data_IF_742771972371
#
_entry.id   IF_742771972371
#
_cell.length_a   1.000
_cell.length_b   1.000
_cell.length_c   1.000
_cell.angle_alpha   90.00
_cell.angle_beta   90.00
_cell.angle_gamma   90.00
#
_symmetry.space_group_name_H-M   'P 1'
#
loop_
_entity.id
_entity.type
_entity.pdbx_description
1 polymer ?
#
# COMPACT_ATOMS: atom_id res chain seq x y z
N UNK A 1 -11.60 -16.13 -78.41
CA UNK A 1 -12.49 -16.05 -76.97
C UNK A 1 -11.28 -16.23 -75.70
N UNK A 2 -11.43 -14.61 -75.03
CA UNK A 2 -10.38 -14.56 -74.30
C UNK A 2 -11.04 -14.54 -72.63
N UNK A 3 -10.21 -15.17 -72.30
CA UNK A 3 -10.70 -15.38 -70.76
C UNK A 3 -9.61 -14.91 -69.77
N UNK A 4 -10.14 -13.64 -69.30
CA UNK A 4 -9.44 -13.24 -68.14
C UNK A 4 -9.57 -13.22 -66.89
N UNK A 5 -8.42 -14.51 -66.06
CA UNK A 5 -8.11 -14.44 -65.00
C UNK A 5 -8.00 -13.21 -64.21
N UNK A 6 -9.03 -13.23 -63.16
CA UNK A 6 -8.60 -12.27 -61.82
C UNK A 6 -8.05 -12.75 -61.43
N UNK A 7 -7.08 -12.08 -61.09
CA UNK A 7 -5.98 -12.70 -59.71
C UNK A 7 -7.00 -11.93 -58.13
N UNK A 8 -7.48 -12.34 -57.50
CA UNK A 8 -7.80 -12.45 -56.29
C UNK A 8 -6.42 -11.92 -55.23
N UNK A 9 -6.44 -10.88 -55.03
CA UNK A 9 -5.49 -10.42 -53.79
C UNK A 9 -6.03 -10.57 -52.52
N UNK A 10 -5.67 -11.44 -51.71
CA UNK A 10 -6.31 -11.67 -50.12
C UNK A 10 -5.56 -11.24 -49.44
N UNK A 11 -5.56 -9.76 -49.18
CA UNK A 11 -5.20 -9.37 -47.81
C UNK A 11 -5.47 -9.72 -46.48
N UNK A 12 -4.81 -10.37 -46.43
CA UNK A 12 -4.83 -10.62 -44.49
C UNK A 12 -4.25 -9.47 -43.91
N UNK A 13 -5.28 -8.18 -43.63
CA UNK A 13 -4.81 -7.89 -42.40
C UNK A 13 -4.57 -8.48 -40.98
N UNK A 14 -3.46 -8.65 -40.75
CA UNK A 14 -2.45 -9.28 -39.34
C UNK A 14 -3.06 -8.02 -38.64
N UNK A 15 -4.56 -8.08 -37.64
CA UNK A 15 -4.31 -7.25 -36.40
C UNK A 15 -3.32 -7.82 -35.54
N UNK A 16 -2.46 -7.08 -35.33
CA UNK A 16 -1.80 -6.78 -34.25
C UNK A 16 -2.24 -6.24 -32.93
N UNK A 17 -3.22 -6.87 -32.33
CA UNK A 17 -3.80 -6.50 -30.60
C UNK A 17 -2.05 -6.18 -30.35
N UNK A 18 -2.25 -4.91 -30.00
CA UNK A 18 -1.04 -4.45 -29.17
C UNK A 18 -1.12 -4.52 -27.71
N UNK A 19 -1.28 -5.88 -27.07
CA UNK A 19 -1.27 -6.09 -25.23
C UNK A 19 -0.78 -4.79 -24.96
N UNK A 20 -1.05 -4.04 -24.20
CA UNK A 20 -0.87 -2.69 -23.53
C UNK A 20 0.21 -3.54 -22.63
N UNK A 21 1.80 -3.21 -23.20
CA UNK A 21 2.60 -3.72 -21.86
C UNK A 21 1.87 -3.21 -20.20
N UNK A 22 3.15 -3.54 -19.62
CA UNK A 22 2.42 -2.99 -17.84
C UNK A 22 2.83 -1.58 -17.59
N UNK A 23 1.95 -0.91 -16.84
CA UNK A 23 2.16 0.41 -16.67
C UNK A 23 2.84 0.69 -15.33
N UNK A 24 3.42 2.01 -15.22
CA UNK A 24 4.20 1.96 -13.71
C UNK A 24 4.24 3.88 -13.50
N UNK A 25 4.11 3.60 -11.74
CA UNK A 25 3.95 4.84 -11.22
C UNK A 25 4.63 4.79 -9.78
N UNK A 26 4.99 6.21 -9.56
CA UNK A 26 5.93 5.99 -8.42
C UNK A 26 4.88 6.70 -7.83
N UNK A 27 4.70 6.37 -6.75
CA UNK A 27 3.56 6.70 -5.62
C UNK A 27 4.49 7.83 -4.70
N UNK A 28 4.13 8.59 -3.72
CA UNK A 28 5.12 9.75 -2.93
C UNK A 28 5.58 9.55 -2.13
N UNK A 29 6.12 8.38 -1.49
CA UNK A 29 7.25 7.46 -0.80
C UNK A 29 7.90 6.69 -1.42
N UNK A 30 8.10 7.37 -3.43
CA UNK A 30 9.06 6.92 -4.07
C UNK A 30 8.92 5.10 -4.24
N UNK A 31 7.58 4.45 -3.88
CA UNK A 31 7.56 3.07 -4.35
C UNK A 31 7.08 3.23 -5.44
N UNK A 32 7.41 1.85 -6.54
CA UNK A 32 6.83 1.58 -7.64
C UNK A 32 5.94 0.87 -7.79
N UNK A 33 4.55 1.66 -8.00
CA UNK A 33 3.60 0.37 -8.34
C UNK A 33 3.25 0.55 -10.25
N UNK A 34 3.52 -1.03 -10.24
CA UNK A 34 3.33 -1.67 -11.44
C UNK A 34 1.79 -2.76 -11.90
N UNK A 35 1.06 -2.30 -12.96
CA UNK A 35 0.09 -2.81 -12.49
C UNK A 35 -0.39 -2.84 -14.72
N UNK A 36 -1.51 -3.66 -14.67
CA UNK A 36 -1.74 -3.56 -15.98
C UNK A 36 -3.23 -3.11 -15.95
N UNK A 37 -3.69 -2.89 -17.09
CA UNK A 37 -5.31 -2.26 -17.83
C UNK A 37 -5.36 -3.20 -18.74
N UNK A 38 -6.85 -3.27 -18.68
CA UNK A 38 -7.25 -3.73 -20.63
C UNK A 38 -7.93 -2.47 -21.46
N UNK A 39 -8.53 -3.18 -22.58
CA UNK A 39 -8.55 -2.23 -23.36
C UNK A 39 -10.19 -1.09 -22.67
N UNK A 40 -10.66 -2.27 -21.93
CA UNK A 40 -11.94 -1.29 -21.41
C UNK A 40 -11.53 -0.08 -20.32
N UNK A 41 -9.88 0.09 -20.00
CA UNK A 41 -9.75 0.97 -18.99
C UNK A 41 -9.68 0.52 -17.96
N UNK A 42 -9.90 -0.65 -17.44
CA UNK A 42 -9.94 -1.12 -16.11
C UNK A 42 -8.94 -1.86 -15.72
N UNK A 43 -8.70 -1.95 -14.07
CA UNK A 43 -7.11 -2.55 -13.87
C UNK A 43 -7.40 -4.08 -14.07
N UNK A 44 -6.59 -5.17 -14.36
CA UNK A 44 -6.57 -6.06 -15.01
C UNK A 44 -5.42 -7.26 -15.53
N UNK A 45 -5.25 -8.00 -14.59
CA UNK A 45 -3.92 -9.05 -14.12
C UNK A 45 -2.93 -8.45 -13.46
N UNK A 46 -1.63 -8.85 -13.01
CA UNK A 46 -1.10 -8.41 -12.29
C UNK A 46 -0.40 -6.68 -11.45
N UNK A 47 -0.54 -6.93 -10.47
CA UNK A 47 -0.31 -5.48 -9.31
C UNK A 47 0.96 -5.62 -8.86
N UNK A 48 1.63 -5.21 -8.80
CA UNK A 48 3.02 -5.50 -7.48
C UNK A 48 3.62 -3.53 -7.15
N UNK A 49 3.61 -3.51 -6.06
CA UNK A 49 3.77 -2.36 -5.25
C UNK A 49 5.88 -3.29 -4.88
N UNK A 50 6.79 -2.13 -5.53
CA UNK A 50 8.06 -2.23 -5.06
C UNK A 50 8.09 -1.37 -4.45
N UNK A 51 8.95 -1.65 -3.34
CA UNK A 51 10.16 -0.33 -2.49
C UNK A 51 10.88 0.45 -3.29
N UNK A 52 11.39 1.67 -2.86
CA UNK A 52 12.60 2.13 -3.50
C UNK A 52 13.84 1.42 -3.45
N UNK A 53 14.23 0.47 -2.85
CA UNK A 53 15.32 -0.81 -3.10
C UNK A 53 14.70 -1.73 -3.82
N UNK A 54 13.92 -1.68 -4.86
CA UNK A 54 13.21 -2.95 -5.67
C UNK A 54 12.88 -4.25 -5.27
N UNK A 55 12.45 -3.84 -4.06
CA UNK A 55 12.06 -5.43 -3.69
C UNK A 55 10.38 -5.38 -3.49
N UNK A 56 9.66 -6.33 -3.72
CA UNK A 56 8.19 -6.24 -3.76
C UNK A 56 7.76 -6.13 -2.74
N UNK A 57 7.05 -5.35 -1.98
CA UNK A 57 6.19 -5.37 -0.57
C UNK A 57 4.36 -5.78 -0.65
N UNK A 58 4.00 -5.69 -2.17
CA UNK A 58 2.79 -6.17 -2.37
C UNK A 58 2.71 -6.41 -3.57
N UNK A 59 1.61 -7.55 -3.95
CA UNK A 59 1.50 -8.70 -5.20
C UNK A 59 0.02 -8.93 -4.68
N UNK A 60 -0.66 -8.93 -6.08
CA UNK A 60 -1.50 -9.87 -6.30
C UNK A 60 -2.19 -9.45 -7.99
N UNK A 61 -3.65 -9.91 -8.09
CA UNK A 61 -4.15 -9.72 -9.45
C UNK A 61 -5.52 -8.70 -9.33
N UNK A 62 -5.57 -8.35 -10.56
CA UNK A 62 -6.76 -7.97 -10.10
C UNK A 62 -7.95 -8.57 -11.64
N UNK A 63 -8.92 -8.41 -12.00
CA UNK A 63 -10.01 -8.69 -12.81
C UNK A 63 -11.42 -7.79 -13.12
N UNK A 64 -11.16 -6.77 -13.98
CA UNK A 64 -12.25 -6.06 -14.06
C UNK A 64 -12.19 -4.92 -13.20
N UNK A 65 -11.22 -4.55 -12.73
CA UNK A 65 -11.23 -3.57 -11.31
C UNK A 65 -11.44 -4.25 -10.06
N UNK A 66 -11.63 -5.46 -9.52
CA UNK A 66 -11.97 -5.87 -8.68
C UNK A 66 -10.38 -6.84 -8.59
N UNK A 67 -9.92 -6.72 -6.91
CA UNK A 67 -8.72 -7.76 -6.65
C UNK A 67 -9.20 -9.21 -6.51
N UNK A 68 -8.57 -9.98 -6.89
CA UNK A 68 -8.98 -11.66 -7.50
C UNK A 68 -7.74 -12.26 -6.39
N UNK A 69 -8.60 -13.48 -6.15
CA UNK A 69 -6.92 -14.85 -6.11
C UNK A 69 -6.03 -14.43 -4.53
N UNK A 70 -5.28 -14.35 -4.44
CA UNK A 70 -4.40 -14.36 -3.36
C UNK A 70 -3.59 -12.57 -3.73
N UNK A 71 -3.57 -12.14 -2.57
CA UNK A 71 -2.93 -11.24 -2.37
C UNK A 71 -1.75 -11.72 -1.21
N UNK A 72 -0.86 -11.07 -1.78
CA UNK A 72 0.60 -10.78 -0.65
C UNK A 72 1.50 -9.85 -0.09
N UNK A 73 1.86 -9.70 0.75
CA UNK A 73 2.27 -8.48 1.73
C UNK A 73 3.73 -9.04 2.23
N UNK A 74 4.79 -8.18 1.88
CA UNK A 74 6.29 -8.78 2.69
C UNK A 74 6.69 -7.87 3.55
N UNK A 75 7.42 -8.64 4.35
CA UNK A 75 8.20 -7.98 4.95
C UNK A 75 9.63 -7.65 4.40
N UNK A 76 10.24 -6.68 4.90
CA UNK A 76 11.60 -5.95 4.27
C UNK A 76 12.79 -7.11 4.12
N UNK A 77 13.00 -8.24 4.78
CA UNK A 77 13.40 -9.53 4.12
C UNK A 77 13.12 -10.74 3.46
N UNK A 78 11.93 -9.89 3.13
CA UNK A 78 11.21 -10.44 1.60
C UNK A 78 9.92 -12.17 2.36
N UNK A 79 10.04 -12.25 3.64
CA UNK A 79 9.17 -13.29 4.33
C UNK A 79 7.56 -12.46 3.95
N UNK A 80 6.73 -13.36 4.49
CA UNK A 80 5.70 -12.77 3.77
C UNK A 80 4.95 -12.21 5.46
N UNK A 81 4.07 -11.33 5.19
CA UNK A 81 3.52 -9.95 6.26
C UNK A 81 2.55 -10.74 6.08
N UNK A 82 1.45 -11.09 5.24
CA UNK A 82 -0.15 -11.04 5.17
C UNK A 82 -0.54 -12.05 4.01
N UNK A 83 -0.82 -12.88 3.85
CA UNK A 83 -1.93 -13.37 2.78
C UNK A 83 -2.90 -13.15 3.09
N UNK A 84 -3.94 -12.67 2.15
CA UNK A 84 -5.26 -12.78 2.38
C UNK A 84 -5.99 -13.47 0.82
N UNK A 85 -7.21 -13.58 0.77
CA UNK A 85 -7.72 -14.44 -0.37
C UNK A 85 -8.79 -13.72 -0.94
N UNK A 86 -8.91 -13.02 -2.09
CA UNK A 86 -10.37 -12.29 -2.80
C UNK A 86 -11.28 -13.36 -2.62
N UNK A 87 -11.26 -14.15 -3.43
CA UNK A 87 -11.98 -15.12 -3.85
C UNK A 87 -12.59 -16.07 -2.43
N UNK A 88 -11.99 -16.18 -1.32
CA UNK A 88 -12.95 -16.56 -0.17
C UNK A 88 -12.54 -15.93 1.18
N UNK A 89 -12.67 -14.23 0.23
CA UNK A 89 -13.26 -13.49 1.15
C UNK A 89 -12.46 -14.06 2.85
N UNK A 90 -11.18 -13.96 3.23
CA UNK A 90 -10.33 -14.67 4.39
C UNK A 90 -8.72 -14.27 4.07
N UNK A 91 -8.31 -13.78 5.60
CA UNK A 91 -7.01 -13.59 5.97
C UNK A 91 -6.72 -15.54 5.80
N UNK A 92 -5.58 -16.00 5.04
CA UNK A 92 -5.03 -17.21 4.79
C UNK A 92 -3.49 -17.42 6.06
N UNK A 93 -3.00 -16.53 6.51
CA UNK A 93 -2.20 -15.93 7.16
C UNK A 93 -1.53 -13.95 7.56
N UNK A 94 -1.45 -14.30 8.59
CA UNK A 94 -0.20 -12.77 8.93
C UNK A 94 0.79 -13.75 10.12
N UNK A 95 1.90 -12.48 9.67
CA UNK A 95 2.82 -12.13 10.60
C UNK A 95 3.10 -11.62 11.89
N UNK A 96 2.79 -12.79 12.80
CA UNK A 96 2.16 -12.61 14.05
C UNK A 96 3.49 -12.01 14.78
N UNK A 97 4.48 -11.83 14.27
CA UNK A 97 5.85 -10.89 15.45
C UNK A 97 5.99 -9.66 14.61
N UNK A 98 5.89 -9.59 12.90
CA UNK A 98 5.11 -8.04 12.91
C UNK A 98 4.43 -7.29 13.63
N UNK A 99 3.14 -7.86 13.79
CA UNK A 99 2.11 -7.48 14.27
C UNK A 99 2.27 -7.07 15.78
N UNK A 100 2.97 -7.31 16.36
CA UNK A 100 3.44 -6.90 18.01
C UNK A 100 3.52 -5.74 18.27
N UNK A 101 4.06 -5.19 16.95
CA UNK A 101 4.72 -4.25 16.96
C UNK A 101 3.76 -2.93 16.72
N UNK A 102 2.32 -3.10 16.51
CA UNK A 102 0.89 -2.36 16.45
C UNK A 102 0.37 -2.34 18.15
N UNK A 103 -0.02 -0.74 18.50
CA UNK A 103 -0.88 -0.52 19.56
C UNK A 103 -2.29 -0.62 18.51
N UNK A 104 -3.48 -0.95 18.93
CA UNK A 104 -4.77 -0.71 19.16
C UNK A 104 -5.83 -0.84 19.88
N UNK A 105 -6.78 -0.32 18.92
CA UNK A 105 -7.72 -0.10 20.31
C UNK A 105 -9.19 -0.36 19.52
N UNK A 106 -9.81 -1.03 20.15
CA UNK A 106 -11.38 -1.50 19.39
C UNK A 106 -12.86 -1.04 20.30
N UNK A 107 -13.22 -0.17 19.24
CA UNK A 107 -14.00 0.95 19.41
C UNK A 107 -15.48 0.56 19.79
N UNK A 108 -15.31 0.15 21.53
CA UNK A 108 -16.70 -0.69 21.36
C UNK A 108 -16.59 -0.51 23.72
N UNK A 109 -17.99 -0.23 24.06
CA UNK A 109 -18.21 -0.17 25.45
C UNK A 109 -18.28 -1.33 25.96
N UNK A 110 -18.10 -2.54 25.68
CA UNK A 110 -18.38 -4.21 25.49
C UNK A 110 -16.88 -4.80 25.99
N UNK A 111 -16.67 -5.04 27.09
CA UNK A 111 -15.36 -5.43 27.60
C UNK A 111 -15.01 -7.18 27.04
N UNK A 112 -16.85 -7.86 26.91
CA UNK A 112 -15.77 -9.33 26.27
C UNK A 112 -15.54 -8.91 24.45
N UNK A 113 -15.83 -7.97 23.93
CA UNK A 113 -15.99 -7.94 22.47
C UNK A 113 -14.53 -7.08 22.58
N UNK A 114 -14.19 -6.03 23.46
CA UNK A 114 -13.00 -5.53 23.45
C UNK A 114 -11.79 -6.76 23.11
N UNK A 115 -12.12 -7.48 24.23
CA UNK A 115 -10.70 -8.64 24.79
C UNK A 115 -10.92 -10.00 23.82
N UNK A 116 -12.18 -10.21 23.01
CA UNK A 116 -12.57 -10.97 22.38
C UNK A 116 -12.24 -10.85 20.57
N UNK A 117 -12.18 -9.69 19.94
CA UNK A 117 -12.05 -8.71 18.83
C UNK A 117 -10.71 -9.64 18.47
N UNK A 118 -10.63 -9.79 16.89
CA UNK A 118 -9.38 -9.67 16.18
C UNK A 118 -9.25 -8.53 15.63
N UNK A 119 -8.05 -7.48 15.41
CA UNK A 119 -7.84 -5.96 15.32
C UNK A 119 -7.88 -5.99 14.01
N UNK A 120 -7.89 -4.54 13.61
CA UNK A 120 -7.86 -4.04 12.38
C UNK A 120 -6.44 -4.29 11.59
N UNK A 121 -6.39 -4.78 10.61
CA UNK A 121 -5.43 -5.08 9.65
C UNK A 121 -5.09 -4.49 8.25
N UNK A 122 -4.54 -3.66 8.22
CA UNK A 122 -3.74 -3.38 6.48
C UNK A 122 -3.55 -4.31 5.53
N UNK A 123 -4.34 -4.05 4.72
CA UNK A 123 -3.58 -5.04 3.58
C UNK A 123 -2.33 -4.48 2.49
N UNK A 124 -1.85 -4.24 3.50
CA UNK A 124 0.01 -4.15 2.99
C UNK A 124 0.72 -4.12 4.29
N UNK A 125 2.15 -4.14 4.09
CA UNK A 125 3.08 -4.32 5.50
C UNK A 125 3.16 -3.23 6.15
N UNK A 126 3.51 -3.36 7.25
CA UNK A 126 4.00 -2.87 8.54
C UNK A 126 4.82 -0.95 8.03
N UNK A 127 5.91 -1.61 7.06
CA UNK A 127 6.73 -1.07 6.48
C UNK A 127 6.28 -0.25 5.39
N UNK A 128 5.29 -0.66 4.46
CA UNK A 128 4.56 0.16 3.78
C UNK A 128 3.83 0.96 4.05
N UNK A 129 3.22 0.81 5.32
CA UNK A 129 2.20 2.17 5.75
C UNK A 129 2.84 2.71 6.30
N UNK A 130 4.17 2.81 7.14
CA UNK A 130 4.97 3.51 7.72
C UNK A 130 5.76 4.51 6.43
N UNK A 131 6.23 3.83 5.75
CA UNK A 131 6.54 4.34 4.42
C UNK A 131 5.64 5.49 3.72
N UNK A 132 4.62 5.27 3.44
CA UNK A 132 3.58 6.00 2.96
C UNK A 132 3.08 7.20 3.84
N UNK A 133 2.97 7.05 4.78
CA UNK A 133 2.15 7.82 5.46
C UNK A 133 2.95 8.57 6.33
N UNK A 134 4.37 7.89 6.61
CA UNK A 134 5.63 8.59 6.99
C UNK A 134 6.29 9.69 6.21
N UNK A 135 5.92 9.39 4.48
CA UNK A 135 6.12 10.62 3.82
C UNK A 135 5.52 11.59 4.06
N UNK A 136 3.84 11.23 3.73
CA UNK A 136 2.80 12.34 3.44
C UNK A 136 3.35 13.02 5.34
N UNK A 137 3.22 12.68 6.26
CA UNK A 137 3.83 13.37 7.50
C UNK A 137 4.95 14.21 7.03
N UNK A 138 5.78 14.22 6.73
CA UNK A 138 7.40 14.80 6.38
C UNK A 138 6.54 15.69 5.69
N UNK A 139 6.28 15.89 4.45
CA UNK A 139 5.87 16.88 3.63
C UNK A 139 4.56 17.58 4.16
N UNK A 140 4.04 17.48 5.02
CA UNK A 140 2.90 18.20 5.88
C UNK A 140 3.67 19.10 6.36
N UNK A 141 4.55 18.26 7.84
CA UNK A 141 5.45 19.02 8.28
C UNK A 141 6.54 20.46 7.86
N UNK A 142 7.36 20.20 6.37
CA UNK A 142 7.95 20.75 5.70
C UNK A 142 7.52 21.88 5.35
N UNK A 143 6.39 21.69 4.58
CA UNK A 143 5.40 22.43 4.30
C UNK A 143 4.66 23.90 5.22
N UNK A 144 4.95 23.46 6.97
CA UNK A 144 4.90 24.04 7.79
C UNK A 144 5.71 25.22 8.60
N UNK A 145 6.70 24.15 8.41
CA UNK A 145 8.22 24.49 8.65
C UNK A 145 9.28 23.98 7.66
N UNK A 146 9.86 24.92 6.77
CA UNK A 146 11.10 24.38 5.96
C UNK A 146 12.24 23.80 6.85
N UNK A 147 12.61 24.15 7.73
CA UNK A 147 13.78 24.21 8.73
C UNK A 147 13.64 23.00 9.33
N UNK A 148 12.90 22.02 9.43
CA UNK A 148 12.52 21.37 10.51
C UNK A 148 13.81 20.16 9.77
N UNK A 149 14.48 19.60 11.04
CA UNK A 149 15.70 18.54 10.59
C UNK A 149 15.53 17.82 12.35
N UNK A 150 16.17 16.81 11.90
CA UNK A 150 16.61 15.74 12.98
C UNK A 150 15.65 14.64 12.73
N UNK A 151 15.56 14.16 13.76
CA UNK A 151 14.47 12.92 14.22
C UNK A 151 13.54 13.64 15.24
N UNK A 152 12.22 12.97 14.72
CA UNK A 152 11.08 12.83 15.33
C UNK A 152 10.24 12.05 15.34
N UNK A 153 9.58 11.73 17.05
CA UNK A 153 9.59 10.73 17.10
C UNK A 153 7.40 10.85 16.78
N UNK A 154 6.85 10.06 16.25
CA UNK A 154 5.32 10.00 15.81
C UNK A 154 4.86 8.43 16.05
N UNK A 155 3.43 8.72 16.28
CA UNK A 155 2.31 8.06 16.40
C UNK A 155 1.71 7.92 14.90
N UNK A 156 1.74 7.30 13.86
CA UNK A 156 1.07 6.98 13.02
C UNK A 156 -0.36 6.07 13.13
N UNK A 157 -1.73 6.52 12.99
CA UNK A 157 -3.01 6.42 13.64
C UNK A 157 -3.78 6.31 12.19
N UNK A 158 -4.46 4.72 12.33
CA UNK A 158 -5.96 4.42 11.16
C UNK A 158 -6.85 4.80 12.44
N UNK A 159 -8.16 5.17 12.23
CA UNK A 159 -9.09 5.18 12.68
C UNK A 159 -10.23 4.52 11.65
N UNK A 160 -10.05 2.82 12.00
CA UNK A 160 -10.57 2.22 10.85
C UNK A 160 -12.10 2.11 10.94
N UNK A 161 -13.14 2.23 9.91
CA UNK A 161 -15.21 1.64 10.74
C UNK A 161 -15.14 0.93 10.48
N UNK A 162 -16.35 0.07 10.09
CA UNK A 162 -16.58 -1.30 10.43
C UNK A 162 -16.77 -1.70 9.23
N UNK A 163 -16.70 -0.71 7.93
CA UNK A 163 -16.70 -1.02 6.34
C UNK A 163 -15.39 -0.72 6.03
N UNK A 164 -14.53 -0.67 6.56
CA UNK A 164 -12.86 -0.89 6.28
C UNK A 164 -12.67 0.31 6.11
N UNK A 165 -13.68 1.34 5.95
CA UNK A 165 -13.03 2.44 5.33
C UNK A 165 -11.88 3.74 6.65
N UNK A 166 -10.76 4.35 6.18
CA UNK A 166 -10.11 5.15 7.78
C UNK A 166 -9.86 6.07 6.89
N UNK A 167 -9.68 6.55 8.27
CA UNK A 167 -8.67 8.38 8.49
C UNK A 167 -7.82 8.36 9.37
N UNK A 168 -6.40 8.93 8.37
CA UNK A 168 -5.14 8.96 9.03
C UNK A 168 -5.43 10.36 9.70
N UNK A 169 -3.78 10.03 10.87
CA UNK A 169 -3.55 11.28 11.39
C UNK A 169 -2.03 11.10 12.14
N UNK A 170 -1.13 11.74 12.66
CA UNK A 170 -0.17 11.57 13.47
C UNK A 170 -0.29 12.07 14.31
N UNK A 171 -0.06 11.53 15.29
CA UNK A 171 0.21 12.05 16.69
C UNK A 171 1.99 12.25 17.17
N UNK A 172 2.38 13.49 17.45
CA UNK A 172 4.16 13.75 17.74
C UNK A 172 4.00 15.02 18.64
N UNK A 173 5.37 15.03 19.29
CA UNK A 173 5.03 16.32 20.31
C UNK A 173 6.75 16.80 20.10
N UNK A 174 6.69 18.14 20.21
CA UNK A 174 7.60 19.07 19.83
C UNK A 174 7.71 20.34 20.93
N UNK A 175 8.92 20.30 21.92
CA UNK A 175 9.05 20.91 22.92
C UNK A 175 8.08 21.01 24.26
N UNK A 176 7.46 19.75 24.10
CA UNK A 176 6.61 19.06 25.12
C UNK A 176 5.53 19.52 24.93
N UNK A 177 5.18 20.15 23.37
CA UNK A 177 3.45 20.62 23.30
C UNK A 177 2.96 19.25 22.20
N UNK A 178 2.24 18.69 22.28
CA UNK A 178 1.70 17.36 21.55
C UNK A 178 0.57 18.39 20.52
N UNK A 179 0.86 17.82 19.29
CA UNK A 179 0.42 18.04 18.04
C UNK A 179 -0.60 16.78 17.45
N UNK A 180 -1.54 16.95 17.19
CA UNK A 180 -2.24 15.95 16.25
C UNK A 180 -2.21 16.51 14.81
N UNK A 181 -2.38 15.73 13.97
CA UNK A 181 -2.44 16.51 12.27
C UNK A 181 -3.10 15.32 11.13
N UNK A 182 -3.93 15.93 10.42
CA UNK A 182 -4.52 14.62 9.81
C UNK A 182 -3.55 14.31 8.44
N UNK A 183 -3.55 13.15 8.11
CA UNK A 183 -2.85 12.94 6.73
C UNK A 183 -3.73 12.54 6.01
N UNK A 184 -3.57 12.91 4.41
CA UNK A 184 -4.14 12.48 3.35
C UNK A 184 -3.54 10.95 2.21
N UNK A 185 -3.72 10.26 2.14
CA UNK A 185 -3.11 9.52 0.85
C UNK A 185 -3.38 9.96 -0.32
N UNK A 186 -3.29 10.60 -1.17
CA UNK A 186 -3.86 11.04 -2.70
C UNK A 186 -3.41 10.23 -3.97
N UNK A 187 -2.96 8.66 -3.65
CA UNK A 187 -2.45 8.09 -4.58
C UNK A 187 -3.47 7.26 -5.26
N UNK A 188 -4.13 7.93 -6.88
CA UNK A 188 -4.72 7.48 -7.37
C UNK A 188 -4.74 6.17 -8.07
N UNK A 189 -4.03 5.31 -7.74
CA UNK A 189 -4.08 3.82 -7.87
C UNK A 189 -3.54 2.73 -7.01
N UNK A 190 -3.25 3.22 -6.12
CA UNK A 190 -3.12 2.69 -5.01
C UNK A 190 -3.61 3.38 -3.44
N UNK A 191 -4.49 2.29 -2.75
CA UNK A 191 -4.70 2.59 -1.55
C UNK A 191 -4.71 1.74 -0.62
N UNK A 192 -4.60 1.98 0.55
CA UNK A 192 -4.28 1.16 1.62
C UNK A 192 -5.80 0.23 2.18
N UNK A 193 -5.94 -0.80 1.80
CA UNK A 193 -7.45 -1.39 2.17
C UNK A 193 -7.29 -1.99 3.81
N UNK A 194 -8.51 -2.05 4.01
CA UNK A 194 -8.45 -2.46 5.33
C UNK A 194 -9.47 -3.94 6.03
N UNK A 195 -9.11 -4.63 6.71
CA UNK A 195 -9.81 -5.68 7.23
C UNK A 195 -9.85 -4.77 8.74
N UNK A 196 -11.25 -4.42 8.75
CA UNK A 196 -11.74 -3.74 10.31
C UNK A 196 -11.49 -4.85 11.32
N UNK A 197 -11.76 -4.47 12.67
CA UNK A 197 -12.04 -4.97 14.14
C UNK A 197 -13.45 -6.17 13.72
N UNK A 198 -13.08 -7.33 14.23
CA UNK A 198 -14.52 -8.32 13.92
C UNK A 198 -14.38 -9.33 15.56
N UNK A 199 -15.40 -9.27 16.12
CA UNK A 199 -15.73 -10.34 16.79
C UNK A 199 -17.37 -11.58 16.28
N UNK A 200 -17.19 -12.45 16.77
CA UNK A 200 -17.94 -13.51 15.90
C UNK A 200 -18.36 -13.35 14.75
N UNK A 201 -17.61 -13.03 13.46
CA UNK A 201 -18.42 -12.38 12.31
C UNK A 201 -18.79 -11.03 12.46
N UNK A 202 -18.93 -10.29 13.73
CA UNK A 202 -19.15 -8.99 13.41
C UNK A 202 -18.07 -8.16 12.84
N UNK A 203 -18.48 -6.99 11.86
CA UNK A 203 -17.30 -5.96 12.37
C UNK A 203 -17.61 -5.16 12.49
N UNK A 204 -16.32 -4.13 13.22
CA UNK A 204 -16.34 -3.10 14.48
C UNK A 204 -15.36 -2.48 14.00
N UNK A 205 -15.26 -0.94 14.31
CA UNK A 205 -14.50 0.10 14.10
C UNK A 205 -13.48 0.38 15.24
N UNK A 206 -12.30 -0.10 14.72
CA UNK A 206 -11.07 -0.07 15.71
C UNK A 206 -9.87 1.24 15.30
N UNK A 207 -9.20 1.57 16.03
CA UNK A 207 -7.54 2.13 15.54
C UNK A 207 -6.78 1.40 15.66
N UNK A 208 -5.32 1.32 14.71
CA UNK A 208 -4.82 0.99 14.48
C UNK A 208 -3.73 2.14 14.49
N UNK A 209 -2.26 1.88 15.57
CA UNK A 209 -1.44 3.18 15.98
C UNK A 209 -0.04 2.66 15.49
N UNK A 210 0.92 2.93 14.97
CA UNK A 210 2.09 2.70 14.55
C UNK A 210 2.84 3.91 14.96
N UNK A 211 4.27 3.66 16.24
CA UNK A 211 5.22 3.93 16.69
C UNK A 211 5.83 4.12 15.19
N UNK A 212 6.93 5.28 15.25
CA UNK A 212 7.99 5.48 14.30
C UNK A 212 8.85 6.65 14.49
N UNK A 213 9.77 6.96 13.98
CA UNK A 213 10.73 8.28 14.02
C UNK A 213 10.67 8.62 12.21
N UNK A 214 10.10 9.93 12.23
CA UNK A 214 10.82 10.94 11.07
C UNK A 214 11.97 11.68 10.59
N UNK A 215 12.56 10.94 9.83
CA UNK A 215 14.01 12.14 9.81
C UNK A 215 14.00 12.95 9.30
N UNK A 216 14.20 14.04 9.30
CA UNK A 216 14.26 15.51 8.90
C UNK A 216 15.52 16.00 8.27
N UNK A 217 16.57 15.24 9.11
CA UNK A 217 17.71 15.73 8.38
C UNK A 217 18.26 15.76 6.80
N UNK A 218 19.19 17.00 6.78
CA UNK A 218 19.72 16.98 5.55
C UNK A 218 20.31 16.41 4.82
N UNK A 219 20.27 15.07 4.48
CA UNK A 219 20.87 14.01 4.28
C UNK A 219 20.48 12.21 4.42
N UNK A 220 19.55 11.81 3.88
CA UNK A 220 19.58 10.28 3.79
C UNK A 220 20.95 9.69 3.22
N UNK A 221 21.93 9.33 3.81
CA UNK A 221 23.35 8.99 3.51
C UNK A 221 23.26 8.70 1.74
N UNK A 222 23.70 9.45 0.95
CA UNK A 222 23.87 9.20 -0.71
C UNK A 222 24.31 7.90 -0.63
N UNK A 223 23.84 6.86 -1.22
CA UNK A 223 24.17 5.10 -1.03
C UNK A 223 25.22 5.55 -1.94
N UNK A 224 26.90 5.60 -1.41
CA UNK A 224 28.03 5.52 -1.84
C UNK A 224 27.92 4.81 -2.78
N UNK A 225 27.61 5.01 -3.94
CA UNK A 225 28.05 3.40 -4.99
C UNK A 225 28.87 4.15 -5.85
N UNK A 226 30.43 3.46 -5.39
CA UNK A 226 31.57 2.95 -6.06
C UNK A 226 32.54 3.93 -5.51
N UNK A 227 33.62 3.48 -4.48
CA UNK A 227 34.78 4.00 -4.67
C UNK A 227 35.75 2.79 -5.01
N UNK A 228 35.84 3.02 -6.56
CA UNK A 228 37.21 2.26 -6.92
C UNK A 228 38.38 2.84 -6.08
N UNK A 229 39.08 1.83 -5.83
CA UNK A 229 40.45 1.98 -5.45
C UNK A 229 41.71 1.16 -6.52
N UNK A 230 42.06 2.05 -7.03
CA UNK A 230 43.09 1.74 -7.64
C UNK A 230 44.58 0.98 -7.10
#
# INVERSE_FOLDING_TARGET
>A
MSTIFKTLIVTTALAFSAVAGPKTIILSDQSKLTYNISDDKKLNGAYILTTPDDKVSLKGAYKDDQRVGNWYTFNPDGTIFLRYNYDLKKLISIDTVAITRVKYEINTTDDEVKKGSNIPVPICSIEQYISLLGSEFKRKILKEDKTASGMLNVNLIANVDANGSARYSANYTIGGVKFNTKLIISEKMFDIEWLPASYKGQKIAGTFIISTQADFSTDPPKRQRFIWNY
#
